data_IF_884513059290
#
_entry.id   IF_884513059290
#
_cell.length_a   1.000
_cell.length_b   1.000
_cell.length_c   1.000
_cell.angle_alpha   90.00
_cell.angle_beta   90.00
_cell.angle_gamma   90.00
#
_symmetry.space_group_name_H-M   'P 1'
#
loop_
_entity.id
_entity.type
_entity.pdbx_description
1 polymer ?
#
# COMPACT_ATOMS: atom_id res chain seq x y z
N UNK A 1 -7.65 -15.66 6.13
CA UNK A 1 -6.58 -14.98 5.25
C UNK A 1 -5.25 -15.10 5.78
N UNK A 2 -4.25 -14.83 5.41
CA UNK A 2 -2.86 -14.89 5.82
C UNK A 2 -2.37 -13.95 6.21
N UNK A 3 -2.47 -13.47 7.48
CA UNK A 3 -1.89 -11.76 7.86
C UNK A 3 -0.70 -11.55 7.60
N UNK A 4 0.21 -13.11 7.47
CA UNK A 4 1.84 -12.05 6.96
C UNK A 4 1.40 -11.76 5.44
N UNK A 5 0.71 -12.02 4.65
CA UNK A 5 0.55 -11.57 3.22
C UNK A 5 -0.34 -10.47 2.70
N UNK A 6 -1.18 -10.46 3.96
CA UNK A 6 -1.88 -8.95 3.89
C UNK A 6 -1.49 -7.78 3.90
N UNK A 7 -1.08 -7.05 2.90
CA UNK A 7 -0.06 -5.60 3.13
C UNK A 7 -1.29 -4.43 3.38
N UNK A 8 -2.35 -4.69 3.88
CA UNK A 8 -3.49 -3.50 4.49
C UNK A 8 -3.70 -4.00 5.77
N UNK A 9 -3.62 -5.36 6.28
CA UNK A 9 -3.85 -5.41 7.99
C UNK A 9 -2.84 -4.29 8.89
N UNK A 10 -3.74 -3.80 10.06
CA UNK A 10 -2.75 -2.69 11.33
C UNK A 10 -3.20 -3.40 11.92
N UNK A 11 -3.17 -4.63 12.14
CA UNK A 11 -3.86 -5.74 13.10
C UNK A 11 -2.83 -6.17 13.59
N UNK A 12 -1.68 -5.00 13.88
CA UNK A 12 -0.37 -5.29 15.50
C UNK A 12 -0.93 -5.05 16.22
N UNK A 13 -0.26 -5.87 17.31
CA UNK A 13 0.03 -5.93 18.98
C UNK A 13 0.79 -4.61 18.96
N UNK A 14 1.12 -3.95 19.78
CA UNK A 14 1.46 -3.03 20.31
C UNK A 14 2.94 -2.56 20.11
N UNK A 15 3.60 -4.46 20.23
CA UNK A 15 5.25 -4.64 20.02
C UNK A 15 5.38 -4.18 18.76
N UNK A 16 4.64 -5.27 18.00
CA UNK A 16 4.66 -5.04 16.61
C UNK A 16 4.47 -4.08 15.38
N UNK A 17 3.67 -2.77 16.20
CA UNK A 17 4.02 -1.73 15.41
C UNK A 17 4.71 -0.57 16.25
N UNK A 18 5.54 -1.23 17.34
CA UNK A 18 6.50 -0.51 17.71
C UNK A 18 7.98 -0.89 16.63
N UNK A 19 7.40 -2.10 16.81
CA UNK A 19 9.23 -2.82 15.65
C UNK A 19 8.99 -2.50 14.17
N UNK A 20 7.70 -2.15 14.09
CA UNK A 20 7.16 -1.66 12.29
C UNK A 20 7.55 0.13 11.86
N UNK A 21 7.38 0.40 13.25
CA UNK A 21 8.22 2.27 13.17
C UNK A 21 9.81 1.82 13.42
N UNK A 22 9.87 0.69 14.29
CA UNK A 22 12.12 1.23 13.95
C UNK A 22 11.96 0.92 12.74
N UNK A 23 11.69 -0.10 11.82
CA UNK A 23 12.23 -0.54 10.66
C UNK A 23 11.93 0.26 9.66
N UNK A 24 10.99 1.48 9.88
CA UNK A 24 10.47 2.77 8.95
C UNK A 24 11.92 3.42 8.32
N UNK A 25 12.47 3.50 7.27
CA UNK A 25 12.89 4.39 6.89
C UNK A 25 12.65 5.84 7.12
N UNK A 26 13.74 6.07 7.83
CA UNK A 26 13.92 8.07 8.28
C UNK A 26 14.53 9.35 6.99
N UNK A 27 14.96 8.72 6.16
CA UNK A 27 15.51 10.07 5.27
C UNK A 27 15.38 9.03 3.77
N UNK A 28 15.48 9.71 3.25
CA UNK A 28 15.17 9.56 1.40
C UNK A 28 17.15 8.83 1.17
N UNK A 29 18.16 8.40 2.06
CA UNK A 29 19.27 7.51 1.85
C UNK A 29 18.83 6.41 2.44
N UNK A 30 17.83 6.11 3.05
CA UNK A 30 17.36 5.24 4.01
C UNK A 30 16.59 4.36 3.16
N UNK A 31 15.96 5.23 2.01
CA UNK A 31 14.78 4.41 1.71
C UNK A 31 14.82 3.81 0.18
N UNK A 32 14.93 2.33 0.13
CA UNK A 32 15.31 1.74 -0.73
C UNK A 32 14.45 1.20 -1.94
N UNK A 33 14.38 1.42 -3.30
CA UNK A 33 13.83 1.11 -4.31
C UNK A 33 13.07 2.72 -5.18
N UNK A 34 12.23 2.39 -5.43
CA UNK A 34 11.38 3.82 -6.74
C UNK A 34 12.62 4.66 -6.69
N UNK A 35 13.69 4.66 -7.37
CA UNK A 35 14.54 5.65 -7.23
C UNK A 35 14.19 6.82 -8.52
N UNK A 36 13.17 6.53 -9.87
CA UNK A 36 13.48 7.89 -10.22
C UNK A 36 12.03 8.97 -9.70
N UNK A 37 11.41 8.41 -8.85
CA UNK A 37 10.44 9.23 -7.70
C UNK A 37 11.39 9.52 -6.40
N UNK A 38 12.23 9.16 -6.28
CA UNK A 38 12.75 9.33 -4.80
C UNK A 38 13.68 10.43 -5.69
N UNK A 39 14.50 10.16 -6.35
CA UNK A 39 15.30 11.53 -6.86
C UNK A 39 14.74 12.90 -7.59
N UNK A 40 13.40 12.56 -8.09
CA UNK A 40 12.49 13.92 -8.25
C UNK A 40 12.11 14.56 -6.79
N UNK A 41 11.81 13.69 -5.77
CA UNK A 41 10.94 14.12 -4.73
C UNK A 41 12.42 14.97 -3.80
N UNK A 42 13.68 13.93 -3.74
CA UNK A 42 14.78 15.03 -3.18
C UNK A 42 14.80 16.86 -4.16
N UNK A 43 14.93 16.71 -5.37
CA UNK A 43 14.51 17.63 -6.05
C UNK A 43 13.65 19.03 -5.73
N UNK A 44 12.60 18.23 -5.62
CA UNK A 44 11.71 19.20 -5.46
C UNK A 44 11.39 19.63 -3.87
N UNK A 45 11.78 19.08 -2.61
CA UNK A 45 12.12 19.36 -1.65
C UNK A 45 13.01 20.14 -1.29
N UNK A 46 14.25 20.18 -2.03
CA UNK A 46 15.15 20.87 -2.34
C UNK A 46 15.03 22.27 -2.32
N UNK A 47 14.53 22.39 -3.49
CA UNK A 47 13.91 23.44 -4.67
C UNK A 47 12.85 24.28 -3.31
N UNK A 48 11.80 23.76 -2.75
CA UNK A 48 10.79 24.30 -1.69
C UNK A 48 11.54 24.53 -0.38
N UNK A 49 12.85 24.36 -0.01
CA UNK A 49 13.24 24.46 0.93
C UNK A 49 13.90 25.67 0.55
N UNK A 50 14.68 26.10 -0.55
CA UNK A 50 15.92 27.04 -0.78
C UNK A 50 15.02 28.35 -1.05
N UNK A 51 13.25 28.27 -1.09
CA UNK A 51 12.54 29.16 -1.73
C UNK A 51 12.20 29.66 -0.08
N UNK A 52 12.01 28.59 0.71
CA UNK A 52 11.14 28.65 2.10
C UNK A 52 9.88 28.25 1.99
N UNK A 53 9.10 27.78 0.70
CA UNK A 53 8.05 27.54 0.44
C UNK A 53 7.63 26.74 0.73
N UNK A 54 6.02 25.97 0.49
CA UNK A 54 5.22 24.92 0.98
C UNK A 54 5.72 23.90 -0.32
N UNK A 55 5.85 22.68 -0.04
CA UNK A 55 6.11 21.88 -0.91
C UNK A 55 4.87 21.81 -1.75
N UNK A 56 4.85 21.66 -3.19
CA UNK A 56 3.30 21.13 -4.32
C UNK A 56 2.44 20.07 -3.18
N UNK A 57 1.78 20.36 -3.37
CA UNK A 57 0.51 19.08 -3.09
C UNK A 57 0.82 17.90 -3.58
N UNK A 58 1.16 16.75 -2.95
CA UNK A 58 1.76 15.56 -3.95
C UNK A 58 0.61 14.69 -3.42
N UNK A 59 0.49 13.88 -4.37
CA UNK A 59 -0.23 12.37 -4.09
C UNK A 59 0.05 11.01 -4.51
N UNK A 60 0.45 10.57 -3.44
CA UNK A 60 1.09 8.91 -3.40
C UNK A 60 0.15 8.13 -4.01
N UNK A 61 0.32 6.95 -5.43
CA UNK A 61 -0.82 6.23 -5.30
C UNK A 61 -0.08 4.87 -5.71
N UNK A 62 -0.47 3.49 -5.75
CA UNK A 62 -0.12 2.29 -5.39
C UNK A 62 -0.76 1.48 -4.91
N UNK A 63 -0.31 0.23 -4.90
CA UNK A 63 -0.61 -1.08 -4.21
C UNK A 63 -0.30 -0.99 -2.60
N UNK A 64 -1.34 -1.69 -1.85
CA UNK A 64 -0.82 -1.48 -0.36
C UNK A 64 0.48 -1.92 -0.01
N UNK A 65 1.21 -1.62 1.17
CA UNK A 65 2.55 -1.62 1.55
C UNK A 65 3.61 -1.20 0.76
N UNK A 66 3.78 -0.26 -0.40
CA UNK A 66 4.81 0.37 -1.02
C UNK A 66 5.35 1.37 -0.37
N UNK A 67 5.24 1.71 0.95
CA UNK A 67 5.76 2.61 1.43
C UNK A 67 5.34 4.31 1.49
N UNK A 68 3.99 4.23 0.88
CA UNK A 68 3.33 5.79 0.68
C UNK A 68 3.60 6.52 2.42
N UNK A 69 2.91 5.91 3.37
CA UNK A 69 3.39 6.76 4.30
C UNK A 69 4.44 6.96 5.00
N UNK A 70 5.54 5.74 4.69
CA UNK A 70 6.66 6.25 4.71
C UNK A 70 7.22 7.32 4.30
N UNK A 71 7.01 7.02 2.96
CA UNK A 71 7.71 8.88 2.31
C UNK A 71 6.65 9.83 2.92
N UNK A 72 5.48 9.88 3.41
CA UNK A 72 5.13 11.22 3.66
C UNK A 72 5.82 11.66 5.17
N UNK A 73 6.25 10.48 5.78
CA UNK A 73 7.32 11.16 6.95
C UNK A 73 8.36 11.48 6.42
N UNK A 74 8.97 11.06 5.67
CA UNK A 74 10.46 11.47 5.32
C UNK A 74 10.39 12.77 4.06
N UNK A 75 9.36 12.93 3.38
CA UNK A 75 8.67 13.88 3.07
C UNK A 75 8.77 15.38 4.06
N UNK A 76 7.89 15.39 5.26
CA UNK A 76 8.21 16.16 6.33
C UNK A 76 9.45 16.23 7.20
N UNK A 77 9.98 15.22 7.44
CA UNK A 77 11.39 15.48 8.02
C UNK A 77 12.94 15.90 6.89
N UNK A 78 12.57 15.95 5.52
CA UNK A 78 13.29 16.51 4.78
C UNK A 78 13.26 17.81 4.32
N UNK A 79 12.02 18.44 5.09
CA UNK A 79 11.40 19.52 4.87
C UNK A 79 11.55 20.71 5.97
N UNK A 80 11.75 19.70 7.04
CA UNK A 80 11.80 20.05 8.53
C UNK A 80 10.86 20.83 9.23
N UNK A 81 9.65 20.08 8.51
CA UNK A 81 8.39 20.85 9.16
C UNK A 81 7.43 19.50 10.24
N UNK A 82 6.89 19.98 10.58
CA UNK A 82 5.48 19.29 11.37
C UNK A 82 4.56 18.48 10.38
N UNK A 83 4.75 16.98 10.52
CA UNK A 83 3.41 16.11 9.80
C UNK A 83 2.90 15.76 11.16
N UNK A 84 1.29 16.50 10.53
CA UNK A 84 -0.24 15.62 10.70
C UNK A 84 -0.95 14.75 10.07
N UNK A 85 -1.09 13.78 10.68
CA UNK A 85 -1.14 12.47 9.72
C UNK A 85 -3.16 11.93 10.25
N UNK A 86 -3.82 12.02 9.25
CA UNK A 86 -5.20 11.29 9.04
C UNK A 86 -5.88 10.55 8.07
N UNK A 87 -6.46 9.70 7.92
CA UNK A 87 -7.10 9.25 7.03
C UNK A 87 -8.79 9.60 6.51
N UNK A 88 -8.57 9.00 5.21
CA UNK A 88 -9.99 9.32 4.40
C UNK A 88 -11.50 8.96 5.59
N UNK A 89 -11.65 8.28 6.37
CA UNK A 89 -12.39 7.87 6.79
C UNK A 89 -12.79 8.11 8.29
N UNK A 90 -11.85 8.89 8.68
CA UNK A 90 -11.68 9.49 10.33
C UNK A 90 -12.34 10.79 9.81
N UNK A 91 -12.34 11.57 8.93
CA UNK A 91 -12.33 12.48 8.14
C UNK A 91 -14.62 12.44 7.62
N UNK A 92 -14.68 12.95 9.08
CA UNK A 92 -16.00 12.52 8.16
C UNK A 92 -17.13 13.59 8.37
N UNK A 93 -16.36 14.53 8.83
CA UNK A 93 -17.35 16.13 8.69
C UNK A 93 -16.79 17.20 7.72
N UNK A 94 -17.03 18.34 7.67
CA UNK A 94 -16.04 19.83 6.65
C UNK A 94 -15.80 19.89 8.29
N UNK A 95 -16.01 19.90 9.55
CA UNK A 95 -15.79 20.33 10.46
C UNK A 95 -14.46 19.73 11.11
N UNK A 96 -14.45 18.37 11.16
CA UNK A 96 -13.14 17.75 11.36
C UNK A 96 -12.15 18.43 10.33
N UNK A 97 -12.30 18.58 9.01
CA UNK A 97 -11.26 18.95 8.29
C UNK A 97 -10.78 20.17 8.48
N UNK A 98 -11.66 21.17 9.26
CA UNK A 98 -11.16 22.61 9.14
C UNK A 98 -10.52 22.62 10.27
N UNK A 99 -10.48 21.73 11.46
CA UNK A 99 -10.07 21.58 12.90
C UNK A 99 -8.62 20.76 12.64
N UNK A 100 -8.44 20.03 11.72
CA UNK A 100 -6.79 19.75 11.27
C UNK A 100 -6.37 20.97 10.82
N UNK A 101 -6.88 21.36 9.45
CA UNK A 101 -6.80 22.65 8.44
C UNK A 101 -6.16 23.87 9.87
N UNK A 102 -6.72 24.29 10.82
CA UNK A 102 -6.60 25.71 11.33
C UNK A 102 -5.34 25.14 11.84
N UNK A 103 -5.05 23.74 12.63
CA UNK A 103 -3.92 23.55 13.87
C UNK A 103 -2.46 23.50 12.62
N UNK A 104 -2.49 23.45 11.51
CA UNK A 104 -1.09 23.36 10.90
C UNK A 104 -0.77 25.06 11.05
N UNK A 105 0.88 24.89 11.08
CA UNK A 105 1.72 25.98 11.02
C UNK A 105 2.09 26.60 9.26
N UNK A 106 2.66 27.18 8.90
CA UNK A 106 3.07 27.26 7.89
C UNK A 106 4.08 26.42 7.50
N UNK A 107 3.94 25.65 6.06
CA UNK A 107 4.62 24.98 5.39
C UNK A 107 4.41 23.86 6.24
N UNK A 108 3.68 23.50 7.18
CA UNK A 108 3.16 21.94 7.64
C UNK A 108 2.93 21.10 6.90
N UNK A 109 3.05 19.31 6.64
CA UNK A 109 2.17 18.80 5.97
C UNK A 109 1.23 18.27 6.50
N UNK A 110 0.27 18.07 5.83
CA UNK A 110 -0.54 16.94 6.10
C UNK A 110 -0.84 16.12 5.49
N UNK A 111 -1.17 14.76 5.93
CA UNK A 111 -1.06 13.46 5.40
C UNK A 111 -2.44 12.59 5.21
N UNK A 112 -2.95 12.52 4.16
CA UNK A 112 -4.41 11.61 4.72
C UNK A 112 -4.12 10.51 3.80
N UNK A 113 -3.99 9.39 5.10
CA UNK A 113 -4.36 8.25 4.39
C UNK A 113 -5.75 7.88 3.55
N UNK A 114 -5.49 6.75 2.55
CA UNK A 114 -6.71 6.69 2.00
C UNK A 114 -7.59 7.64 1.20
N UNK A 115 -7.01 8.70 0.97
CA UNK A 115 -7.96 9.84 0.36
C UNK A 115 -9.22 9.88 -0.35
N UNK A 116 -9.22 8.67 -0.88
CA UNK A 116 -10.53 8.14 -2.01
C UNK A 116 -11.18 8.17 -1.27
N UNK A 117 -11.57 7.86 0.05
CA UNK A 117 -12.63 7.51 0.97
C UNK A 117 -13.24 8.50 1.46
N UNK A 118 -12.64 10.02 1.27
CA UNK A 118 -13.31 11.13 1.86
C UNK A 118 -14.99 10.82 1.08
N UNK A 119 -15.78 11.85 2.07
CA UNK A 119 -16.73 12.09 1.37
C UNK A 119 -16.71 13.33 0.40
N UNK A 120 -17.81 13.02 -0.37
CA UNK A 120 -17.69 14.21 -1.76
C UNK A 120 -17.92 15.84 -0.66
N UNK A 121 -18.54 15.96 -0.06
CA UNK A 121 -19.12 16.79 0.64
C UNK A 121 -17.09 17.59 1.12
N UNK A 122 -17.00 16.93 2.20
CA UNK A 122 -15.32 17.06 2.92
C UNK A 122 -14.75 17.05 1.50
N UNK A 123 -14.80 16.59 0.28
CA UNK A 123 -13.69 17.01 -0.63
C UNK A 123 -14.05 18.50 -1.28
N UNK A 124 -14.99 18.85 -1.31
CA UNK A 124 -15.48 20.16 -1.87
C UNK A 124 -14.62 21.38 -1.11
N UNK A 125 -14.65 21.12 0.61
CA UNK A 125 -13.77 21.75 1.22
C UNK A 125 -12.64 22.03 1.45
N UNK A 126 -11.51 20.31 1.06
CA UNK A 126 -10.68 20.60 0.37
C UNK A 126 -10.00 20.88 -0.94
N UNK A 127 -10.66 21.09 -1.72
CA UNK A 127 -10.05 22.00 -3.11
C UNK A 127 -10.28 23.81 -2.74
N UNK A 128 -10.84 24.18 -2.35
CA UNK A 128 -10.61 25.65 -1.58
C UNK A 128 -9.35 25.47 -0.84
N UNK A 129 -9.14 24.33 0.09
CA UNK A 129 -7.91 24.56 0.85
C UNK A 129 -6.71 24.31 0.68
N UNK A 130 -6.79 23.96 -0.90
CA UNK A 130 -5.70 23.54 -1.31
C UNK A 130 -5.15 24.69 -2.71
N UNK A 131 -6.43 25.24 -3.22
CA UNK A 131 -5.96 26.10 -3.98
C UNK A 131 -5.54 28.07 -3.49
N UNK A 132 -6.75 27.88 -2.43
CA UNK A 132 -6.75 29.35 -2.19
C UNK A 132 -6.64 29.65 -0.76
N UNK A 133 -5.82 28.60 0.25
CA UNK A 133 -5.52 28.49 1.60
C UNK A 133 -6.23 28.75 2.47
N UNK A 134 -7.69 28.95 2.46
CA UNK A 134 -8.82 29.07 2.54
C UNK A 134 -10.18 28.31 2.58
N UNK A 135 -10.95 28.14 4.00
CA UNK A 135 -11.98 27.16 4.12
C UNK A 135 -13.51 28.15 4.47
N UNK A 136 -13.97 27.94 4.11
CA UNK A 136 -15.72 28.66 4.85
C UNK A 136 -16.21 27.48 5.21
N UNK A 137 -16.58 28.08 6.54
CA UNK A 137 -17.41 27.16 6.96
C UNK A 137 -19.08 27.92 7.88
N UNK A 138 -19.85 27.01 7.40
CA UNK A 138 -21.44 27.46 7.60
C UNK A 138 -21.21 27.44 9.33
N UNK A 139 -21.94 27.64 10.10
CA UNK A 139 -22.23 28.03 11.27
C UNK A 139 -23.61 27.37 12.13
N UNK A 140 -24.78 28.21 11.07
CA UNK A 140 -25.58 27.51 11.23
C UNK A 140 -26.54 26.70 9.82
N UNK A 141 -27.45 26.27 10.37
CA UNK A 141 -28.00 25.55 8.98
C UNK A 141 -29.56 26.12 8.92
N UNK A 142 -30.32 26.29 7.98
CA UNK A 142 -31.67 26.63 7.49
C UNK A 142 -31.24 28.30 7.20
N UNK A 143 -32.42 28.77 7.30
CA UNK A 143 -32.46 30.46 6.10
C UNK A 143 -31.51 31.36 6.97
N UNK A 144 -30.99 30.93 7.98
CA UNK A 144 -30.06 32.51 8.46
C UNK A 144 -28.63 31.85 8.71
N UNK A 145 -28.79 30.96 7.52
CA UNK A 145 -27.10 29.90 7.51
C UNK A 145 -26.01 31.46 6.96
N UNK A 146 -24.91 31.19 8.08
CA UNK A 146 -23.37 31.78 8.15
C UNK A 146 -22.47 31.18 7.78
N UNK A 147 -21.88 31.96 6.46
CA UNK A 147 -20.44 31.17 6.52
C UNK A 147 -19.36 32.11 6.89
N UNK A 148 -18.48 31.55 7.43
CA UNK A 148 -17.45 32.25 7.48
C UNK A 148 -15.93 31.79 7.12
N UNK A 149 -15.47 32.37 6.60
CA UNK A 149 -14.21 32.43 5.87
C UNK A 149 -12.77 32.06 6.40
N UNK A 150 -12.17 31.12 7.41
CA UNK A 150 -11.07 31.31 7.62
C UNK A 150 -9.66 30.83 6.83
N UNK A 151 -8.99 32.12 7.13
CA UNK A 151 -7.72 31.86 6.10
C UNK A 151 -6.86 30.96 6.98
N UNK A 152 -6.43 30.21 5.85
CA UNK A 152 -4.88 29.06 6.80
C UNK A 152 -3.42 29.26 6.36
N UNK A 153 -2.83 28.62 6.83
CA UNK A 153 -1.49 28.94 6.64
C UNK A 153 -1.22 28.43 5.22
N UNK A 154 -0.25 28.39 4.58
CA UNK A 154 0.63 27.51 3.58
C UNK A 154 0.93 26.28 4.21
N UNK A 155 0.25 25.47 3.13
CA UNK A 155 0.41 23.93 3.79
C UNK A 155 0.75 22.97 2.27
N UNK A 156 1.72 21.85 2.94
CA UNK A 156 1.49 20.97 1.86
C UNK A 156 0.47 19.63 2.42
N UNK A 157 -0.24 19.04 1.46
CA UNK A 157 -1.04 18.03 1.12
C UNK A 157 -0.10 16.84 0.61
N UNK A 158 0.04 15.52 1.32
CA UNK A 158 0.18 14.50 1.08
C UNK A 158 -0.86 13.57 1.02
N UNK A 159 -1.79 13.13 -0.07
CA UNK A 159 -2.89 12.40 -0.37
C UNK A 159 -2.35 10.60 -0.49
N UNK A 160 -2.75 10.00 0.14
CA UNK A 160 -2.27 8.19 -0.27
C UNK A 160 -3.23 7.84 -0.67
N UNK A 161 -3.24 6.67 -1.94
CA UNK A 161 -4.57 6.37 -2.14
C UNK A 161 -4.23 4.96 -2.70
N UNK A 162 -4.93 3.79 -2.56
CA UNK A 162 -4.41 2.26 -3.26
C UNK A 162 -5.67 2.25 -4.27
N UNK A 163 -6.46 3.23 -4.82
CA UNK A 163 -7.75 3.20 -5.81
C UNK A 163 -7.92 4.78 -6.61
N UNK A 164 -6.41 4.90 -7.10
CA UNK A 164 -6.24 6.65 -7.91
C UNK A 164 -7.54 6.80 -9.09
N UNK A 165 -8.11 5.66 -9.35
CA UNK A 165 -9.34 6.28 -10.12
C UNK A 165 -10.33 6.43 -9.38
N UNK A 166 -10.70 6.38 -8.16
CA UNK A 166 -11.64 6.81 -7.80
C UNK A 166 -11.61 8.55 -7.45
N UNK A 167 -10.26 8.77 -7.13
CA UNK A 167 -10.40 10.19 -7.18
C UNK A 167 -11.11 11.17 -8.35
N UNK A 168 -11.90 11.68 -7.75
CA UNK A 168 -12.18 13.22 -8.66
C UNK A 168 -11.39 13.55 -9.57
N UNK A 169 -11.97 13.58 -11.21
CA UNK A 169 -10.99 14.51 -11.65
C UNK A 169 -10.33 15.84 -11.20
N UNK A 170 -11.34 16.64 -10.69
CA UNK A 170 -11.11 17.91 -10.03
C UNK A 170 -9.63 17.87 -8.68
N UNK A 171 -10.13 17.04 -8.03
CA UNK A 171 -9.06 16.25 -7.35
C UNK A 171 -7.23 16.28 -7.13
N UNK A 172 -7.92 15.65 -8.77
CA UNK A 172 -6.01 14.71 -9.22
C UNK A 172 -5.42 16.05 -9.96
N UNK A 173 -6.34 16.87 -10.38
CA UNK A 173 -5.69 18.05 -10.89
C UNK A 173 -4.88 19.21 -9.91
N UNK A 174 -5.91 18.65 -8.50
CA UNK A 174 -4.63 20.25 -7.65
C UNK A 174 -3.50 19.23 -6.92
N UNK A 175 -2.97 17.81 -7.24
CA UNK A 175 -1.57 17.70 -6.86
C UNK A 175 -0.69 17.71 -8.07
N UNK A 176 0.31 19.49 -7.75
CA UNK A 176 1.11 19.13 -8.63
C UNK A 176 2.15 17.95 -8.82
N UNK A 177 2.08 17.46 -7.53
CA UNK A 177 3.46 16.22 -7.95
C UNK A 177 2.33 15.09 -7.27
N UNK A 178 2.60 13.90 -8.73
CA UNK A 178 1.91 12.85 -8.29
C UNK A 178 3.04 11.54 -8.92
N UNK A 179 3.02 11.00 -7.95
CA UNK A 179 4.24 9.87 -8.11
C UNK A 179 3.01 8.40 -7.82
N UNK A 180 3.17 7.78 -8.44
CA UNK A 180 2.95 5.81 -8.89
C UNK A 180 3.92 5.42 -8.19
N UNK A 181 3.56 4.33 -6.99
CA UNK A 181 4.50 3.14 -6.37
C UNK A 181 4.17 2.46 -6.83
N UNK A 182 5.36 1.49 -7.28
CA UNK A 182 5.62 0.23 -8.31
C UNK A 182 5.97 -1.13 -6.94
N UNK A 183 5.59 -1.78 -7.45
CA UNK A 183 6.30 -3.13 -6.22
C UNK A 183 7.83 -3.37 -7.10
N UNK A 184 8.20 -3.84 -5.98
CA UNK A 184 9.77 -4.11 -5.81
C UNK A 184 10.06 -5.33 -6.64
N UNK A 185 11.39 -5.15 -7.12
CA UNK A 185 12.00 -6.24 -7.55
C UNK A 185 12.54 -7.32 -6.36
N UNK A 186 13.05 -8.38 -6.25
CA UNK A 186 13.92 -9.49 -5.61
C UNK A 186 14.93 -8.77 -4.83
N UNK A 187 16.10 -8.12 -5.76
CA UNK A 187 17.29 -7.59 -5.18
C UNK A 187 17.02 -6.37 -4.16
N UNK A 188 15.73 -5.66 -4.16
CA UNK A 188 15.89 -4.49 -3.55
C UNK A 188 15.01 -4.69 -2.09
N UNK A 189 13.96 -5.70 -2.23
CA UNK A 189 13.22 -6.64 -0.86
C UNK A 189 14.80 -7.43 -0.40
N UNK A 190 15.65 -7.31 -1.01
CA UNK A 190 16.87 -8.78 -0.38
C UNK A 190 17.44 -7.31 0.84
N UNK A 191 17.67 -6.15 0.03
CA UNK A 191 18.65 -5.25 0.42
C UNK A 191 17.66 -4.45 1.94
N UNK A 192 16.41 -4.40 1.76
CA UNK A 192 15.63 -3.97 2.73
C UNK A 192 15.38 -5.35 3.95
N UNK A 193 15.20 -6.57 4.02
CA UNK A 193 15.41 -7.35 4.26
C UNK A 193 17.04 -7.41 5.73
N UNK A 194 18.31 -7.13 4.65
CA UNK A 194 19.43 -7.15 5.60
C UNK A 194 19.45 -6.19 6.48
N UNK A 195 18.73 -5.13 6.00
CA UNK A 195 18.58 -3.86 6.69
C UNK A 195 17.67 -3.81 7.96
N UNK A 196 16.83 -4.89 7.87
CA UNK A 196 15.84 -4.60 8.50
C UNK A 196 16.03 -5.97 9.78
N UNK A 197 17.24 -7.27 9.48
CA UNK A 197 17.56 -7.66 10.21
C UNK A 197 18.68 -7.23 10.77
N UNK A 198 19.78 -6.57 10.50
CA UNK A 198 21.01 -5.66 11.15
C UNK A 198 19.99 -4.37 12.35
N UNK A 199 18.86 -3.77 11.77
CA UNK A 199 18.17 -3.42 12.94
C UNK A 199 17.68 -4.07 14.40
N UNK A 200 17.17 -5.37 13.69
CA UNK A 200 16.27 -6.19 14.64
C UNK A 200 17.39 -7.00 15.42
N UNK A 201 19.10 -6.43 14.98
CA UNK A 201 20.08 -7.49 15.42
C UNK A 201 19.73 -9.19 15.24
N UNK A 202 19.44 -9.74 14.23
CA UNK A 202 19.58 -11.25 13.43
C UNK A 202 20.40 -11.40 12.69
N UNK A 203 20.71 -12.32 12.62
CA UNK A 203 21.97 -13.11 11.88
C UNK A 203 21.01 -13.85 10.68
N UNK A 204 21.16 -12.89 9.22
CA UNK A 204 20.66 -13.53 8.23
C UNK A 204 21.61 -14.19 7.29
N UNK A 205 21.59 -15.39 6.35
CA UNK A 205 22.34 -15.69 5.04
C UNK A 205 21.53 -15.02 3.60
N UNK A 206 22.23 -14.68 2.92
CA UNK A 206 21.90 -13.90 1.91
C UNK A 206 21.15 -14.77 1.43
N UNK A 207 20.89 -16.03 1.15
CA UNK A 207 20.69 -16.61 0.56
C UNK A 207 19.00 -17.20 1.25
N UNK A 208 18.70 -17.19 2.36
CA UNK A 208 17.93 -16.69 3.04
C UNK A 208 17.05 -15.00 2.88
N UNK A 209 17.72 -14.65 2.91
CA UNK A 209 17.41 -13.24 2.46
C UNK A 209 16.53 -13.20 0.88
N UNK A 210 16.84 -13.45 0.23
CA UNK A 210 16.82 -13.99 -1.47
C UNK A 210 15.42 -14.60 -1.14
N UNK A 211 15.66 -15.77 -0.92
CA UNK A 211 14.18 -16.81 -0.54
C UNK A 211 12.86 -16.42 0.25
N UNK A 212 13.07 -15.52 1.07
CA UNK A 212 12.26 -14.60 1.62
C UNK A 212 11.36 -13.31 0.85
N UNK A 213 12.59 -12.51 0.24
CA UNK A 213 12.13 -11.40 -0.59
C UNK A 213 11.11 -12.09 -2.03
N UNK A 214 11.69 -13.23 -2.55
CA UNK A 214 11.12 -13.65 -3.64
C UNK A 214 9.64 -14.02 -3.52
N UNK A 215 9.32 -14.44 -2.30
CA UNK A 215 7.98 -14.68 -1.63
C UNK A 215 7.27 -13.92 -0.94
N UNK A 216 7.66 -12.14 -0.78
CA UNK A 216 7.06 -10.89 -0.33
C UNK A 216 6.12 -10.28 -1.36
N UNK A 217 5.86 -10.71 -2.43
CA UNK A 217 4.51 -10.25 -3.54
C UNK A 217 5.36 -8.79 -3.96
N UNK A 218 6.45 -8.59 -3.73
CA UNK A 218 6.94 -6.79 -4.43
C UNK A 218 6.91 -6.08 -3.05
N UNK A 219 6.71 -6.48 -2.19
CA UNK A 219 5.81 -5.57 -1.02
C UNK A 219 6.59 -5.59 0.33
N UNK A 220 7.39 -4.18 0.56
CA UNK A 220 8.64 -3.97 1.78
C UNK A 220 7.20 -4.75 3.19
N UNK A 221 6.24 -4.36 3.15
CA UNK A 221 5.65 -4.57 4.74
C UNK A 221 5.66 -6.06 4.78
N UNK A 222 4.95 -6.72 3.65
CA UNK A 222 5.07 -8.37 3.40
C UNK A 222 6.43 -9.06 3.39
N UNK A 223 7.65 -8.62 3.11
CA UNK A 223 9.12 -8.29 3.92
C UNK A 223 9.20 -8.78 4.93
N UNK A 224 9.14 -7.76 5.60
CA UNK A 224 9.32 -7.79 6.72
C UNK A 224 8.45 -8.48 7.83
N UNK A 225 7.34 -8.61 7.36
CA UNK A 225 5.96 -9.62 8.02
C UNK A 225 6.72 -10.90 8.13
N UNK A 226 7.21 -11.29 6.79
CA UNK A 226 7.49 -12.92 7.10
C UNK A 226 9.26 -12.91 7.82
N UNK A 227 10.01 -11.97 7.36
CA UNK A 227 11.42 -11.70 8.41
C UNK A 227 11.21 -12.35 9.90
N UNK A 228 10.27 -11.53 9.80
CA UNK A 228 9.57 -11.78 11.70
C UNK A 228 9.06 -12.87 12.13
N UNK A 229 8.52 -13.45 10.90
CA UNK A 229 7.84 -15.26 11.18
C UNK A 229 8.99 -16.03 11.25
N UNK A 230 10.38 -16.00 10.11
CA UNK A 230 11.11 -16.56 10.13
C UNK A 230 12.14 -16.49 11.16
N UNK A 231 11.97 -15.38 11.89
CA UNK A 231 12.72 -15.23 13.04
C UNK A 231 12.43 -16.04 14.27
N UNK A 232 11.10 -16.21 13.83
CA UNK A 232 10.28 -16.58 15.61
C UNK A 232 10.72 -18.15 15.26
N UNK A 233 10.78 -18.65 13.95
CA UNK A 233 10.89 -20.28 13.98
C UNK A 233 12.69 -20.41 13.46
N UNK A 234 13.45 -19.57 13.85
CA UNK A 234 14.94 -19.49 13.92
C UNK A 234 15.14 -20.18 15.40
N UNK A 235 14.59 -19.12 15.86
CA UNK A 235 14.42 -18.95 17.51
C UNK A 235 14.05 -20.27 18.17
N UNK A 236 13.15 -20.87 18.05
CA UNK A 236 12.66 -22.05 18.45
C UNK A 236 12.87 -23.36 17.84
N UNK A 237 13.03 -23.94 16.58
CA UNK A 237 13.71 -24.32 15.79
C UNK A 237 14.86 -24.77 15.55
N UNK A 238 16.18 -23.71 15.69
CA UNK A 238 17.20 -23.45 14.98
C UNK A 238 17.88 -22.87 16.25
N UNK A 239 19.40 -22.38 15.24
CA UNK A 239 20.27 -21.63 16.85
C UNK A 239 20.11 -19.92 16.89
N UNK A 240 18.99 -19.41 16.39
CA UNK A 240 18.77 -18.26 15.94
C UNK A 240 19.13 -17.66 15.11
N UNK A 241 20.54 -18.39 14.28
CA UNK A 241 20.64 -17.47 12.94
C UNK A 241 19.30 -17.87 12.21
N UNK A 242 19.08 -16.93 10.91
CA UNK A 242 18.17 -17.39 9.75
C UNK A 242 18.75 -18.04 8.62
N UNK A 243 18.66 -19.32 8.30
CA UNK A 243 19.78 -19.79 7.16
C UNK A 243 18.55 -20.16 6.42
N UNK A 244 19.17 -20.46 4.47
CA UNK A 244 18.26 -21.07 3.76
C UNK A 244 17.46 -22.25 3.99
N UNK A 245 17.13 -23.07 5.07
CA UNK A 245 17.08 -24.31 5.25
C UNK A 245 15.80 -23.97 6.53
N UNK A 246 15.81 -22.96 7.65
CA UNK A 246 14.94 -22.55 8.71
C UNK A 246 14.08 -22.18 7.63
N UNK A 247 14.52 -21.14 6.78
CA UNK A 247 13.54 -20.25 5.84
C UNK A 247 12.56 -21.27 5.08
N UNK A 248 13.05 -21.99 4.18
CA UNK A 248 11.94 -22.65 3.45
C UNK A 248 11.13 -23.74 4.48
N UNK A 249 11.61 -23.77 5.32
CA UNK A 249 11.03 -24.90 7.08
C UNK A 249 9.86 -23.74 7.24
N UNK A 250 10.00 -22.56 7.74
CA UNK A 250 8.51 -21.40 8.01
C UNK A 250 8.12 -21.42 6.70
N UNK A 251 8.67 -20.82 5.61
CA UNK A 251 7.90 -20.49 5.10
C UNK A 251 6.50 -21.44 4.37
N UNK A 252 6.63 -22.71 4.08
CA UNK A 252 6.21 -23.71 3.97
C UNK A 252 5.20 -24.18 5.10
N UNK A 253 5.49 -24.01 6.03
CA UNK A 253 4.89 -24.20 7.88
C UNK A 253 3.85 -22.67 7.78
N UNK A 254 4.10 -21.49 7.49
CA UNK A 254 3.05 -20.24 6.77
C UNK A 254 2.86 -20.72 5.73
N UNK A 255 2.05 -21.53 5.22
CA UNK A 255 1.75 -22.36 3.70
C UNK A 255 1.72 -20.87 2.43
N UNK A 256 2.88 -20.54 2.80
CA UNK A 256 3.87 -19.74 1.81
C UNK A 256 4.83 -20.24 0.18
N UNK A 257 4.07 -20.38 -1.04
CA UNK A 257 4.71 -20.85 -1.88
C UNK A 257 5.49 -20.62 -2.58
N UNK A 258 6.10 -21.02 -3.43
CA UNK A 258 7.68 -20.76 -4.41
C UNK A 258 7.19 -19.27 -4.98
N UNK A 259 6.22 -18.76 -5.24
CA UNK A 259 5.83 -18.06 -5.94
C UNK A 259 5.05 -16.62 -4.94
N UNK A 260 4.98 -16.76 -3.78
CA UNK A 260 4.19 -15.74 -2.47
C UNK A 260 2.88 -16.15 -2.56
N UNK A 261 2.30 -17.25 -3.37
CA UNK A 261 0.55 -17.38 -2.98
C UNK A 261 0.68 -18.07 -1.79
N UNK A 262 -0.50 -17.41 -1.22
CA UNK A 262 -1.38 -18.23 0.03
C UNK A 262 -2.27 -19.01 -0.44
N UNK A 263 -3.14 -19.53 0.96
CA UNK A 263 -4.30 -20.76 0.58
C UNK A 263 -5.52 -20.08 -0.20
N UNK A 264 -5.56 -18.56 0.18
CA UNK A 264 -6.69 -17.73 -0.34
C UNK A 264 -6.19 -17.42 -1.97
N UNK A 265 -5.40 -17.23 -2.34
CA UNK A 265 -5.11 -17.54 -3.54
C UNK A 265 -4.88 -18.27 -4.00
N UNK A 266 -4.40 -19.85 -3.63
CA UNK A 266 -4.83 -20.63 -4.38
C UNK A 266 -6.28 -20.89 -4.45
N UNK A 267 -7.19 -20.94 -3.34
CA UNK A 267 -8.42 -21.17 -2.78
C UNK A 267 -9.39 -20.41 -4.45
N UNK A 268 -9.11 -18.97 -4.52
CA UNK A 268 -8.98 -18.29 -6.05
C UNK A 268 -8.87 -18.96 -7.37
N UNK A 269 -7.81 -19.30 -7.43
CA UNK A 269 -7.48 -19.68 -8.56
C UNK A 269 -8.02 -21.32 -8.88
N UNK A 270 -7.78 -22.40 -8.15
CA UNK A 270 -8.66 -23.51 -7.99
C UNK A 270 -10.33 -23.24 -8.03
N UNK A 271 -10.81 -22.46 -7.16
CA UNK A 271 -12.03 -22.01 -7.76
C UNK A 271 -12.57 -21.98 -9.02
N UNK A 272 -11.68 -21.06 -9.68
CA UNK A 272 -11.72 -20.62 -11.23
C UNK A 272 -11.75 -21.66 -12.17
N UNK A 273 -10.67 -22.42 -11.88
CA UNK A 273 -10.47 -24.13 -12.73
C UNK A 273 -11.27 -24.73 -12.14
N UNK A 274 -11.69 -25.21 -10.83
CA UNK A 274 -12.59 -26.44 -10.65
C UNK A 274 -13.91 -26.52 -11.01
N UNK A 275 -14.40 -25.24 -10.32
CA UNK A 275 -16.01 -24.98 -10.22
C UNK A 275 -16.20 -24.34 -11.11
N UNK A 276 -15.89 -23.39 -11.77
CA UNK A 276 -16.02 -22.38 -13.20
C UNK A 276 -15.12 -22.90 -14.70
N UNK A 277 -14.67 -23.88 -14.44
CA UNK A 277 -13.75 -24.53 -15.76
C UNK A 277 -13.09 -23.69 -16.51
N UNK A 278 -12.68 -22.55 -15.80
CA UNK A 278 -11.37 -21.53 -16.39
C UNK A 278 -12.21 -20.45 -17.10
N UNK A 279 -13.13 -20.35 -17.05
CA UNK A 279 -14.47 -19.65 -18.08
C UNK A 279 -14.55 -18.18 -16.85
N UNK A 280 -14.46 -16.90 -17.30
CA UNK A 280 -15.09 -15.91 -16.63
C UNK A 280 -15.93 -15.19 -15.73
N UNK A 281 -15.37 -15.38 -14.59
CA UNK A 281 -16.15 -14.99 -13.79
C UNK A 281 -17.02 -13.75 -12.97
N UNK A 282 -17.80 -13.31 -12.61
CA UNK A 282 -18.24 -12.34 -12.00
C UNK A 282 -17.41 -11.81 -10.71
N UNK A 283 -16.94 -10.43 -9.99
CA UNK A 283 -16.91 -11.12 -9.14
C UNK A 283 -17.54 -10.91 -7.98
N UNK A 284 -18.76 -10.99 -7.61
CA UNK A 284 -19.49 -11.01 -6.67
C UNK A 284 -19.91 -12.59 -6.68
N UNK A 285 -19.85 -13.34 -7.93
CA UNK A 285 -19.81 -14.88 -7.88
C UNK A 285 -18.52 -15.74 -7.47
N UNK A 286 -17.45 -14.55 -7.46
CA UNK A 286 -16.15 -15.53 -7.12
C UNK A 286 -16.26 -15.07 -6.03
N UNK A 287 -16.43 -14.01 -5.05
CA UNK A 287 -16.36 -14.09 -3.91
C UNK A 287 -17.23 -14.71 -3.05
N UNK A 288 -18.48 -14.64 -3.20
CA UNK A 288 -19.45 -16.15 -2.90
C UNK A 288 -18.63 -17.17 -2.98
N UNK A 289 -18.02 -17.77 -3.84
CA UNK A 289 -17.36 -18.81 -3.93
C UNK A 289 -16.30 -19.35 -3.22
N UNK A 290 -15.69 -18.26 -2.84
CA UNK A 290 -14.66 -18.32 -1.83
C UNK A 290 -15.00 -17.78 -0.35
N UNK A 291 -15.75 -17.56 -0.24
CA UNK A 291 -16.52 -17.29 0.79
C UNK A 291 -15.64 -15.81 1.41
N UNK A 292 -15.38 -15.02 0.47
CA UNK A 292 -14.56 -13.41 0.93
C UNK A 292 -15.44 -12.69 0.00
N UNK A 293 -15.11 -11.61 0.68
CA UNK A 293 -15.71 -10.18 0.34
C UNK A 293 -15.18 -9.71 -1.02
N UNK A 294 -16.47 -8.96 -2.18
CA UNK A 294 -15.34 -8.60 -3.38
C UNK A 294 -14.52 -7.75 -3.14
N UNK A 295 -14.31 -6.94 -1.68
CA UNK A 295 -13.63 -6.14 -2.28
C UNK A 295 -12.12 -6.33 -1.49
N UNK A 296 -11.88 -7.02 -0.51
CA UNK A 296 -10.72 -7.50 -0.32
C UNK A 296 -9.96 -8.68 -0.92
N UNK A 297 -11.16 -9.39 -2.52
CA UNK A 297 -10.30 -10.03 -3.58
C UNK A 297 -9.99 -8.80 -4.60
N UNK A 298 -10.59 -7.83 -4.72
CA UNK A 298 -9.75 -6.41 -5.27
C UNK A 298 -9.00 -6.17 -5.02
N UNK A 299 -8.70 -5.80 -3.72
CA UNK A 299 -7.54 -4.69 -2.81
C UNK A 299 -6.47 -5.99 -3.05
N UNK A 300 -6.40 -7.11 -2.46
CA UNK A 300 -5.41 -7.61 -1.72
C UNK A 300 -5.32 -8.89 -2.61
N UNK A 301 -5.76 -9.47 -2.71
CA UNK A 301 -5.46 -10.86 -3.79
C UNK A 301 -5.44 -10.38 -5.65
N UNK A 302 -6.24 -10.24 -5.99
CA UNK A 302 -6.15 -9.61 -7.28
C UNK A 302 -5.41 -8.91 -7.95
N UNK A 303 -4.92 -7.65 -7.15
CA UNK A 303 -3.50 -6.98 -8.26
C UNK A 303 -1.71 -7.83 -8.07
N UNK A 304 -2.02 -8.43 -7.45
CA UNK A 304 -0.82 -9.61 -7.14
C UNK A 304 -0.99 -10.85 -8.14
N UNK A 305 -2.14 -11.27 -8.08
CA UNK A 305 -2.20 -12.50 -9.05
C UNK A 305 -2.71 -12.01 -10.70
N UNK A 306 -2.92 -10.73 -10.41
CA UNK A 306 -2.93 -10.05 -12.43
C UNK A 306 -1.23 -9.96 -12.95
N UNK A 307 -0.74 -9.21 -12.03
CA UNK A 307 0.61 -9.22 -11.81
C UNK A 307 1.66 -10.25 -12.02
N UNK A 308 1.69 -11.07 -11.96
CA UNK A 308 2.25 -12.02 -11.62
C UNK A 308 1.65 -13.29 -13.03
N UNK A 309 0.70 -12.85 -13.33
CA UNK A 309 -0.11 -13.20 -14.87
C UNK A 309 -0.76 -14.46 -14.34
N UNK A 310 -1.34 -15.06 -13.25
CA UNK A 310 -2.00 -16.22 -13.00
C UNK A 310 -3.22 -15.44 -12.96
N UNK A 311 -4.08 -14.50 -13.44
CA UNK A 311 -5.12 -14.00 -13.15
C UNK A 311 -5.43 -13.01 -14.63
N UNK A 312 -6.59 -12.91 -15.06
CA UNK A 312 -6.71 -11.49 -16.05
C UNK A 312 -7.91 -11.06 -16.27
N UNK A 313 -8.13 -9.69 -16.07
CA UNK A 313 -9.63 -9.41 -16.27
C UNK A 313 -9.86 -8.83 -17.41
N UNK A 314 -11.86 -9.76 -17.71
CA UNK A 314 -11.97 -9.37 -19.18
C UNK A 314 -12.97 -8.41 -19.07
N UNK A 315 -13.88 -8.07 -19.92
CA UNK A 315 -15.24 -8.08 -19.74
C UNK A 315 -16.33 -8.71 -19.48
N UNK A 316 -16.30 -9.97 -19.56
CA UNK A 316 -16.53 -10.95 -18.68
C UNK A 316 -16.88 -11.26 -16.78
N UNK A 317 -15.46 -10.80 -16.80
CA UNK A 317 -14.93 -10.86 -15.52
C UNK A 317 -13.75 -11.50 -15.25
N UNK A 318 -13.45 -12.21 -14.40
CA UNK A 318 -11.72 -12.61 -13.78
C UNK A 318 -12.16 -13.65 -14.13
N UNK A 319 -10.60 -14.08 -15.06
CA UNK A 319 -10.43 -15.31 -15.72
C UNK A 319 -8.73 -15.71 -15.36
N UNK A 320 -8.59 -17.24 -15.16
CA UNK A 320 -7.45 -17.90 -14.88
C UNK A 320 -6.70 -17.85 -16.30
N UNK A 321 -5.00 -17.60 -16.26
CA UNK A 321 -4.17 -18.18 -17.58
C UNK A 321 -3.78 -19.44 -17.51
N UNK A 322 -3.05 -19.99 -18.45
CA UNK A 322 -2.17 -21.41 -18.89
C UNK A 322 -1.02 -20.93 -17.56
N UNK A 323 -0.68 -20.16 -17.14
CA UNK A 323 0.51 -19.89 -16.04
C UNK A 323 -0.28 -20.59 -14.63
N UNK A 324 -1.39 -20.54 -13.99
CA UNK A 324 -2.33 -20.80 -12.85
C UNK A 324 -2.48 -22.43 -13.16
N UNK A 325 -2.85 -22.79 -14.21
CA UNK A 325 -3.22 -24.63 -14.37
C UNK A 325 -1.79 -25.02 -14.18
N UNK A 326 -0.86 -24.73 -15.04
CA UNK A 326 0.88 -25.08 -14.72
C UNK A 326 1.13 -25.12 -12.94
N UNK A 327 1.08 -23.66 -12.58
CA UNK A 327 1.34 -23.61 -11.15
C UNK A 327 0.52 -25.05 -10.27
N UNK A 328 -0.98 -25.14 -10.48
CA UNK A 328 -1.74 -25.91 -9.47
C UNK A 328 -1.38 -27.74 -10.29
N UNK A 329 -0.76 -27.54 -11.36
CA UNK A 329 -0.45 -29.11 -11.87
C UNK A 329 -1.78 -29.57 -12.20
N UNK A 330 -2.58 -28.69 -12.81
CA UNK A 330 -3.91 -29.35 -13.08
C UNK A 330 -3.42 -28.67 -15.01
N UNK A 331 -3.79 -30.04 -15.55
CA UNK A 331 -3.86 -30.21 -17.22
C UNK A 331 -5.49 -29.60 -17.38
N UNK A 332 -4.99 -28.75 -19.28
CA UNK A 332 -5.70 -27.96 -19.66
C UNK A 332 -6.82 -28.81 -20.62
N UNK A 333 -8.02 -28.80 -20.29
CA UNK A 333 -8.74 -29.83 -21.46
C UNK A 333 -8.62 -29.25 -22.57
N UNK A 334 -9.49 -29.90 -23.10
CA UNK A 334 -9.78 -29.50 -24.74
C UNK A 334 -10.37 -28.37 -24.70
N UNK A 335 -11.74 -28.30 -24.20
CA UNK A 335 -12.63 -26.78 -24.16
C UNK A 335 -12.10 -25.51 -23.81
N UNK A 336 -10.36 -25.70 -23.23
CA UNK A 336 -10.02 -24.96 -22.45
C UNK A 336 -8.38 -24.12 -23.13
N UNK A 337 -8.05 -24.99 -24.40
CA UNK A 337 -7.12 -24.90 -25.25
C UNK A 337 -7.43 -24.01 -26.06
N UNK A 338 -9.08 -23.71 -26.84
CA UNK A 338 -9.37 -22.45 -27.41
C UNK A 338 -9.86 -21.25 -26.99
N UNK A 339 -9.25 -21.42 -25.43
CA UNK A 339 -9.18 -19.93 -24.70
C UNK A 339 -8.13 -19.19 -25.39
N UNK A 340 -7.07 -19.65 -24.91
CA UNK A 340 -5.78 -19.78 -25.34
C UNK A 340 -4.90 -19.48 -25.91
N UNK A 341 -5.59 -19.93 -27.28
CA UNK A 341 -5.06 -19.59 -28.56
C UNK A 341 -6.16 -18.30 -29.54
#
# INVERSE_FOLDING_TARGET
MNENLDPSTDNFNNDELEIDKALRPLSFSDFNGQTQVIENLKIFVQAANERSEALDHTLLHGPPGLGKTTLAHILAEELGVSLKVSSGPVIDKPGDLAGLLTSLESRDVLFIDEIHRLSPVVEEYLYSAMEDYKIDIMIESGPNARSVQINLNDFTLIGATTRSGLLTAPMRARFGINNRLEYYNVNVLSSIIDRSADILNIKIDSDASNEIAGRSRGTPRICNSLLRRVRDFAQIKGDGNIDLEITKYALKSLNVDKFGLDEMDNKILNTLIKKFNGQPVGINTLSTAVSETAETIEEVYEPFLIQEGFLIRTPRGRQVTKKAYKHLDIDITNNQKDLFD
#
